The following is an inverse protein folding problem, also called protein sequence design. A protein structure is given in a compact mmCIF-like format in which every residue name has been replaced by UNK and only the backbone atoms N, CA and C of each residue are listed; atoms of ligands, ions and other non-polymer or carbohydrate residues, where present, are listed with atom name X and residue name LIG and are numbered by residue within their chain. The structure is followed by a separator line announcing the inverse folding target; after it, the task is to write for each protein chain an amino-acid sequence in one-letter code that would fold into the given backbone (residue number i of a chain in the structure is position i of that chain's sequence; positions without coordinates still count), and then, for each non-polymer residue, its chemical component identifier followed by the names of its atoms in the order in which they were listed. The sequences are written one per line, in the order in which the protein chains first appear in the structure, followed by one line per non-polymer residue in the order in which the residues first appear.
data_IF_106777347452
#
_entry.id   IF_106777347452
#
_cell.length_a   1.000
_cell.length_b   1.000
_cell.length_c   1.000
_cell.angle_alpha   90.00
_cell.angle_beta   90.00
_cell.angle_gamma   90.00
#
_symmetry.space_group_name_H-M   'P 1'
#
loop_
_entity.id
_entity.type
_entity.pdbx_description
1 polymer ?
#
# COMPACT_ATOMS: atom_id res chain seq x y z
N UNK A 1 15.81 28.63 -60.40
CA UNK A 1 14.32 29.73 -60.62
C UNK A 1 13.30 29.31 -59.12
N UNK A 2 13.47 30.04 -58.32
CA UNK A 2 12.75 29.58 -57.40
C UNK A 2 11.41 30.46 -57.27
N UNK A 3 10.59 29.96 -57.05
CA UNK A 3 9.08 30.26 -56.50
C UNK A 3 8.74 30.40 -55.60
N UNK A 4 8.75 31.52 -55.01
CA UNK A 4 8.69 31.85 -53.65
C UNK A 4 6.98 32.06 -53.81
N UNK A 5 6.16 31.12 -52.76
CA UNK A 5 5.33 30.91 -52.73
C UNK A 5 5.07 31.79 -51.15
N UNK A 6 4.73 33.03 -51.50
CA UNK A 6 3.80 33.82 -50.31
C UNK A 6 3.26 33.34 -49.01
N UNK A 7 3.40 32.74 -48.04
CA UNK A 7 2.36 32.71 -47.09
C UNK A 7 2.01 33.69 -46.67
N UNK A 8 0.97 34.10 -46.80
CA UNK A 8 0.11 34.98 -46.15
C UNK A 8 0.03 35.10 -44.72
N UNK A 9 0.90 34.96 -43.98
CA UNK A 9 0.71 35.49 -42.42
C UNK A 9 -0.22 37.12 -42.10
N UNK A 10 -1.77 36.74 -42.29
CA UNK A 10 -2.77 37.19 -41.47
C UNK A 10 -2.40 37.10 -40.25
N UNK A 11 -1.51 38.18 -39.79
CA UNK A 11 -1.27 38.49 -38.11
C UNK A 11 -2.48 39.29 -37.77
N UNK A 12 -3.80 38.36 -36.95
CA UNK A 12 -5.14 39.25 -36.83
C UNK A 12 -4.40 39.50 -35.13
N UNK A 13 -4.22 40.83 -34.81
CA UNK A 13 -3.68 41.39 -33.96
C UNK A 13 -5.33 41.85 -33.57
N UNK A 14 -5.83 41.13 -32.78
CA UNK A 14 -7.27 41.68 -32.22
C UNK A 14 -6.72 41.31 -30.82
N UNK A 15 -6.39 42.66 -30.70
CA UNK A 15 -6.48 43.20 -29.03
C UNK A 15 -8.20 42.49 -28.70
N UNK A 16 -8.64 41.11 -28.65
CA UNK A 16 -9.30 41.10 -27.38
C UNK A 16 -8.63 41.35 -26.34
N UNK A 17 -9.25 42.13 -25.50
CA UNK A 17 -9.13 42.61 -23.73
C UNK A 17 -9.68 41.07 -23.37
N UNK A 18 -8.46 40.30 -23.15
CA UNK A 18 -8.21 39.27 -22.37
C UNK A 18 -8.28 39.97 -20.93
N UNK A 19 -9.83 39.83 -20.23
CA UNK A 19 -9.76 40.32 -19.10
C UNK A 19 -9.12 38.87 -18.59
N UNK A 20 -7.49 39.16 -18.04
CA UNK A 20 -6.76 38.01 -16.82
C UNK A 20 -7.38 38.20 -15.64
N UNK A 21 -8.31 37.18 -15.71
CA UNK A 21 -8.97 37.53 -14.82
C UNK A 21 -8.01 36.46 -13.64
N UNK A 22 -7.79 37.72 -12.66
CA UNK A 22 -6.66 37.47 -11.57
C UNK A 22 -7.40 36.82 -10.23
N UNK A 23 -7.47 35.62 -10.90
CA UNK A 23 -7.50 34.41 -10.05
C UNK A 23 -6.73 34.52 -8.36
N UNK A 24 -7.60 34.50 -7.32
CA UNK A 24 -6.36 34.11 -6.25
C UNK A 24 -5.54 32.96 -6.12
N UNK A 25 -4.79 32.77 -5.55
CA UNK A 25 -4.46 30.91 -5.32
C UNK A 25 -5.57 30.63 -4.69
N UNK A 26 -5.77 28.98 -5.66
CA UNK A 26 -6.74 28.03 -5.60
C UNK A 26 -7.91 27.88 -6.09
N UNK A 27 -8.06 29.12 -6.97
CA UNK A 27 -9.71 29.69 -7.47
C UNK A 27 -9.75 29.44 -8.91
N UNK A 28 -8.44 29.08 -9.73
CA UNK A 28 -8.48 29.00 -11.13
C UNK A 28 -9.34 27.90 -11.63
N UNK A 29 -9.98 28.21 -12.28
CA UNK A 29 -10.82 27.03 -12.77
C UNK A 29 -10.41 25.78 -13.05
N UNK A 30 -9.51 25.82 -14.26
CA UNK A 30 -8.84 24.40 -14.27
C UNK A 30 -8.18 23.53 -13.13
N UNK A 31 -7.93 24.45 -11.74
CA UNK A 31 -7.43 23.67 -10.92
C UNK A 31 -8.85 23.32 -9.80
N UNK A 32 -9.64 23.82 -10.27
CA UNK A 32 -10.82 23.61 -9.79
C UNK A 32 -11.93 22.27 -10.22
N UNK A 33 -11.82 22.10 -11.35
CA UNK A 33 -12.11 21.00 -12.08
C UNK A 33 -11.68 19.79 -11.96
N UNK A 34 -10.46 19.41 -11.51
CA UNK A 34 -9.56 18.84 -11.15
C UNK A 34 -9.33 18.19 -9.74
N UNK A 35 -10.10 19.02 -8.83
CA UNK A 35 -10.57 18.63 -7.70
C UNK A 35 -11.88 18.18 -7.47
N UNK A 36 -11.31 16.37 -7.06
CA UNK A 36 -12.71 15.85 -6.68
C UNK A 36 -12.58 15.32 -4.82
N UNK A 37 -13.60 16.24 -4.23
CA UNK A 37 -13.71 16.57 -2.73
C UNK A 37 -13.96 15.37 -2.25
N UNK A 38 -13.07 14.35 -1.22
CA UNK A 38 -13.24 13.63 -0.55
C UNK A 38 -15.06 13.76 0.06
N UNK A 39 -15.38 12.48 0.07
CA UNK A 39 -16.97 11.96 1.22
C UNK A 39 -16.46 12.12 2.72
N UNK A 40 -17.31 13.37 2.95
CA UNK A 40 -17.27 13.71 4.22
C UNK A 40 -17.19 12.76 5.52
N UNK A 41 -16.48 11.85 6.62
CA UNK A 41 -16.17 11.26 7.18
C UNK A 41 -15.72 9.89 7.01
N UNK A 42 -14.85 9.86 5.89
CA UNK A 42 -14.34 9.42 4.98
C UNK A 42 -12.54 9.44 4.66
N UNK A 43 -11.46 9.28 5.36
CA UNK A 43 -10.31 9.13 5.02
C UNK A 43 -9.85 9.30 3.60
N UNK A 44 -9.40 9.86 3.07
CA UNK A 44 -9.09 9.66 1.91
C UNK A 44 -7.44 8.98 1.73
N UNK A 45 -7.34 8.52 2.73
CA UNK A 45 -6.47 7.39 3.21
C UNK A 45 -7.38 6.59 3.70
N UNK A 46 -8.11 4.97 3.33
CA UNK A 46 -8.56 3.48 4.46
C UNK A 46 -7.82 3.40 4.92
N UNK A 47 -6.58 3.51 4.69
CA UNK A 47 -5.57 2.62 5.08
C UNK A 47 -4.83 2.81 6.77
N UNK A 48 -5.59 4.28 6.56
CA UNK A 48 -4.58 5.48 7.86
C UNK A 48 -2.83 5.18 7.75
N UNK A 49 -2.49 6.05 8.50
CA UNK A 49 -1.08 6.11 8.66
C UNK A 49 -0.11 4.75 8.85
N UNK A 50 0.91 4.66 8.19
CA UNK A 50 1.14 2.84 8.17
C UNK A 50 1.83 2.78 9.57
N UNK A 51 1.88 1.85 10.23
CA UNK A 51 2.15 1.08 11.48
C UNK A 51 3.57 1.35 11.67
N UNK A 52 4.24 1.64 12.56
CA UNK A 52 6.00 1.97 13.14
C UNK A 52 6.43 1.07 12.58
N UNK A 53 6.25 -0.11 12.36
CA UNK A 53 6.78 -1.95 11.72
C UNK A 53 6.67 -2.37 10.71
N UNK A 54 5.90 -1.87 9.78
CA UNK A 54 4.61 -2.22 8.71
C UNK A 54 5.63 -3.06 7.97
N UNK A 55 6.54 -2.56 7.42
CA UNK A 55 7.73 -3.14 6.63
C UNK A 55 8.66 -4.29 7.47
N UNK A 56 8.43 -4.37 8.93
CA UNK A 56 9.13 -5.74 9.18
C UNK A 56 8.60 -6.24 9.47
N UNK A 57 6.74 -6.08 9.79
CA UNK A 57 5.71 -7.05 9.61
C UNK A 57 5.84 -7.83 7.99
N UNK A 58 6.41 -6.77 7.02
CA UNK A 58 6.13 -7.91 5.88
C UNK A 58 7.28 -8.71 5.66
N UNK A 59 8.52 -8.05 5.83
CA UNK A 59 9.46 -8.92 5.85
C UNK A 59 9.83 -10.12 6.19
N UNK A 60 8.87 -10.15 7.38
CA UNK A 60 8.97 -11.60 8.79
C UNK A 60 7.96 -12.42 7.89
N UNK A 61 6.65 -11.71 7.35
CA UNK A 61 5.77 -12.79 6.94
C UNK A 61 6.27 -13.35 5.92
N UNK A 62 6.68 -12.82 4.43
CA UNK A 62 7.67 -13.10 3.65
C UNK A 62 8.33 -14.47 4.29
N UNK A 63 9.46 -14.19 5.06
CA UNK A 63 10.37 -14.80 5.12
C UNK A 63 9.36 -16.28 6.18
N UNK A 64 8.45 -16.03 6.77
CA UNK A 64 7.58 -17.37 7.38
C UNK A 64 6.81 -18.00 6.43
N UNK A 65 6.77 -17.21 5.21
CA UNK A 65 6.30 -18.51 4.05
C UNK A 65 7.33 -19.28 3.40
N UNK A 66 8.52 -19.17 3.87
CA UNK A 66 10.00 -19.58 2.96
C UNK A 66 9.84 -21.23 3.59
N UNK A 67 10.19 -22.05 3.12
CA UNK A 67 10.12 -23.23 3.02
C UNK A 67 11.23 -23.35 3.32
N UNK A 68 11.87 -24.48 4.50
CA UNK A 68 12.93 -24.51 5.25
C UNK A 68 13.74 -26.33 4.74
N UNK A 69 14.78 -26.71 4.59
CA UNK A 69 15.40 -28.44 4.56
C UNK A 69 16.06 -28.48 5.47
N UNK A 70 16.31 -29.83 5.80
CA UNK A 70 16.54 -30.73 6.82
C UNK A 70 18.06 -30.55 6.00
N UNK A 71 19.28 -31.35 7.17
CA UNK A 71 20.55 -31.69 6.39
C UNK A 71 20.57 -32.44 5.44
N UNK A 72 19.19 -33.42 5.37
CA UNK A 72 19.36 -34.49 3.63
C UNK A 72 18.38 -33.46 2.66
N UNK A 73 18.19 -32.17 3.00
CA UNK A 73 17.34 -31.35 1.64
C UNK A 73 15.71 -31.97 1.55
N UNK A 74 15.26 -32.63 2.53
CA UNK A 74 14.03 -33.09 2.88
C UNK A 74 13.35 -31.46 3.43
N UNK A 75 12.04 -31.47 2.82
CA UNK A 75 11.15 -30.38 3.13
C UNK A 75 10.49 -30.22 4.37
N UNK A 76 10.50 -29.17 5.55
CA UNK A 76 10.33 -28.78 7.02
C UNK A 76 9.50 -28.20 6.77
N UNK A 77 8.72 -28.00 6.06
CA UNK A 77 7.93 -27.03 5.91
C UNK A 77 8.01 -25.75 6.02
N UNK A 78 7.12 -24.74 5.65
CA UNK A 78 7.32 -23.12 6.21
C UNK A 78 7.93 -22.78 7.21
N UNK A 79 8.62 -21.65 7.62
CA UNK A 79 8.84 -21.45 9.45
C UNK A 79 7.92 -21.00 10.20
N UNK A 80 6.73 -20.88 9.55
CA UNK A 80 5.19 -20.04 10.41
C UNK A 80 5.00 -21.74 10.19
N UNK A 81 4.87 -22.76 9.87
CA UNK A 81 4.12 -23.51 10.12
C UNK A 81 4.76 -24.25 11.57
N UNK A 82 6.32 -24.36 11.30
CA UNK A 82 7.34 -24.67 12.35
C UNK A 82 7.05 -24.14 14.08
N UNK A 83 6.78 -22.83 13.13
CA UNK A 83 6.46 -22.37 14.81
C UNK A 83 5.42 -22.72 15.47
N UNK A 84 4.45 -23.24 14.73
CA UNK A 84 2.58 -23.51 15.19
C UNK A 84 3.05 -25.02 15.92
N UNK A 85 4.20 -25.64 15.31
CA UNK A 85 4.40 -27.14 15.48
C UNK A 85 5.04 -27.05 16.74
N UNK A 86 5.97 -25.89 16.59
CA UNK A 86 7.08 -25.69 18.42
C UNK A 86 6.19 -25.84 19.55
N UNK A 87 4.85 -24.57 19.26
CA UNK A 87 3.86 -24.52 20.28
C UNK A 87 3.46 -25.47 21.03
N UNK A 88 2.75 -26.49 19.88
CA UNK A 88 2.16 -27.83 20.49
C UNK A 88 3.41 -28.65 21.09
N UNK A 89 4.44 -29.02 20.38
CA UNK A 89 5.70 -29.60 20.88
C UNK A 89 5.71 -29.13 22.19
N UNK A 90 5.89 -27.93 22.61
CA UNK A 90 6.52 -27.91 24.14
C UNK A 90 5.34 -27.75 24.84
N UNK A 91 3.55 -27.48 24.79
CA UNK A 91 3.08 -27.66 25.60
C UNK A 91 2.80 -29.37 25.54
N UNK A 92 3.10 -30.44 24.77
CA UNK A 92 2.85 -31.91 24.76
C UNK A 92 4.08 -31.93 26.06
N UNK A 93 5.20 -31.63 26.00
CA UNK A 93 6.17 -31.48 26.70
C UNK A 93 5.74 -31.32 28.67
N UNK A 94 4.88 -30.27 28.54
CA UNK A 94 4.47 -29.91 29.75
C UNK A 94 4.58 -28.59 29.88
N UNK A 95 5.44 -27.81 29.00
CA UNK A 95 5.74 -26.32 29.39
C UNK A 95 4.29 -25.31 29.47
N UNK A 96 4.26 -25.44 30.49
CA UNK A 96 3.00 -24.49 31.41
C UNK A 96 2.41 -23.36 30.15
N UNK A 97 3.46 -22.59 29.71
CA UNK A 97 3.52 -21.09 29.23
C UNK A 97 2.26 -21.48 27.45
N UNK A 98 2.85 -22.86 27.19
CA UNK A 98 2.16 -22.89 25.66
C UNK A 98 1.02 -23.76 26.11
N UNK A 99 0.77 -24.34 27.13
CA UNK A 99 -0.49 -24.88 27.44
C UNK A 99 -1.38 -24.02 27.74
N UNK A 100 -1.04 -22.73 28.62
CA UNK A 100 -1.98 -21.87 28.56
C UNK A 100 -2.06 -21.03 27.89
N UNK A 101 -1.89 -20.82 26.72
CA UNK A 101 -1.80 -20.32 25.44
C UNK A 101 -2.45 -20.77 24.58
N UNK A 102 -2.47 -22.23 24.52
CA UNK A 102 -3.51 -22.82 23.59
C UNK A 102 -5.21 -23.18 24.33
N UNK A 103 -4.89 -22.71 25.58
CA UNK A 103 -6.22 -23.12 26.64
C UNK A 103 -6.84 -22.11 26.14
N UNK A 104 -6.24 -20.51 26.68
CA UNK A 104 -6.93 -19.68 26.04
C UNK A 104 -7.11 -19.14 24.92
N UNK A 105 -6.65 -19.55 24.19
CA UNK A 105 -7.12 -19.55 22.37
C UNK A 105 -7.84 -20.74 21.98
N UNK A 106 -8.82 -21.39 23.00
CA UNK A 106 -9.93 -22.48 23.29
C UNK A 106 -9.55 -23.81 22.26
N UNK A 107 -8.19 -23.98 21.94
CA UNK A 107 -7.93 -24.65 20.85
C UNK A 107 -8.02 -26.27 21.94
N UNK A 108 -8.52 -26.16 22.95
CA UNK A 108 -8.38 -27.82 23.92
C UNK A 108 -9.41 -27.81 23.97
N UNK A 109 -10.28 -26.89 23.89
CA UNK A 109 -12.05 -27.47 24.16
C UNK A 109 -12.57 -28.46 23.04
N UNK A 110 -13.26 -29.27 23.48
CA UNK A 110 -13.43 -30.28 23.34
C UNK A 110 -14.63 -30.23 22.04
#
# INVERSE_FOLDING_TARGET
MDSDTKKNTKTITGNTEINEETYSKGEHPNSLANLKPFPKGISGNPLGRPTKYESLKQSLNKLGEEETVDYWNKSQGTRKNQVLETIWKQAIKGEIKYVQLLAWLGCLDK
#
